data_IF_010990796474
#
_entry.id   IF_010990796474
#
_cell.length_a   1.000
_cell.length_b   1.000
_cell.length_c   1.000
_cell.angle_alpha   90.00
_cell.angle_beta   90.00
_cell.angle_gamma   90.00
#
_symmetry.space_group_name_H-M   'P 1'
#
loop_
_entity.id
_entity.type
_entity.pdbx_description
1 polymer ?
#
# COMPACT_ATOMS: atom_id res chain seq x y z
N UNK A 1 9.54 12.45 16.92
CA UNK A 1 8.60 11.16 17.07
C UNK A 1 7.19 11.72 16.84
N UNK A 2 6.14 11.42 16.06
CA UNK A 2 5.31 11.83 15.83
C UNK A 2 4.27 11.07 16.77
N UNK A 3 3.64 11.66 17.78
CA UNK A 3 2.51 11.70 18.43
C UNK A 3 1.51 10.38 18.46
N UNK A 4 1.01 9.52 19.08
CA UNK A 4 0.97 8.61 19.07
C UNK A 4 -0.99 9.11 19.17
N UNK A 5 -0.76 10.12 19.94
CA UNK A 5 -2.28 10.90 20.35
C UNK A 5 -2.31 12.13 19.96
N UNK A 6 -2.09 12.18 18.48
CA UNK A 6 -2.26 14.24 18.11
C UNK A 6 -3.50 14.85 18.77
N UNK A 7 -3.02 16.04 18.60
CA UNK A 7 -4.09 16.75 18.81
C UNK A 7 -4.67 17.35 18.27
N UNK A 8 -6.49 17.87 17.56
CA UNK A 8 -7.28 18.39 16.88
C UNK A 8 -6.49 18.92 15.58
N UNK A 9 -5.65 19.75 16.00
CA UNK A 9 -4.93 20.61 15.25
C UNK A 9 -3.79 19.86 14.29
N UNK A 10 -2.93 18.90 14.91
CA UNK A 10 -2.34 18.23 14.22
C UNK A 10 -3.23 17.08 13.47
N UNK A 11 -4.01 16.56 13.74
CA UNK A 11 -4.81 15.73 12.64
C UNK A 11 -5.35 16.39 11.72
N UNK A 12 -5.81 18.16 11.86
CA UNK A 12 -6.53 18.30 10.74
C UNK A 12 -5.06 19.05 9.72
N UNK A 13 -3.75 19.26 10.31
CA UNK A 13 -3.00 19.48 9.51
C UNK A 13 -2.60 18.18 8.31
N UNK A 14 -2.59 16.69 9.01
CA UNK A 14 -2.13 15.98 8.52
C UNK A 14 -3.40 15.72 7.11
N UNK A 15 -4.83 16.14 7.54
CA UNK A 15 -5.94 15.41 6.43
C UNK A 15 -5.23 16.60 5.09
N UNK A 16 -4.80 17.70 5.40
CA UNK A 16 -4.71 18.82 4.59
C UNK A 16 -3.25 18.67 3.50
N UNK A 17 -2.47 18.30 3.99
CA UNK A 17 -1.13 17.57 3.85
C UNK A 17 -1.73 16.60 2.63
N UNK A 18 -2.71 15.58 2.81
CA UNK A 18 -3.07 14.16 2.08
C UNK A 18 -3.81 15.11 1.05
N UNK A 19 -4.77 15.74 1.33
CA UNK A 19 -5.57 16.57 0.30
C UNK A 19 -4.84 17.42 -0.91
N UNK A 20 -3.95 18.48 -0.45
CA UNK A 20 -2.91 19.56 -0.74
C UNK A 20 -2.52 18.37 -1.79
N UNK A 21 -1.54 17.36 -1.99
CA UNK A 21 -1.08 16.14 -2.97
C UNK A 21 -1.99 15.33 -3.48
N UNK A 22 -3.19 15.19 -3.48
CA UNK A 22 -4.36 15.17 -3.90
C UNK A 22 -4.22 15.87 -5.20
N UNK A 23 -4.94 17.14 -4.85
CA UNK A 23 -4.97 18.45 -5.42
C UNK A 23 -4.18 18.48 -6.29
N UNK A 24 -2.41 18.38 -6.07
CA UNK A 24 -1.71 18.62 -7.20
C UNK A 24 -1.39 17.59 -8.20
N UNK A 25 -2.18 16.47 -8.30
CA UNK A 25 -1.63 15.40 -8.84
C UNK A 25 -2.07 15.90 -10.26
N UNK A 26 -1.58 15.39 -11.74
CA UNK A 26 -1.79 15.32 -12.87
C UNK A 26 -2.81 14.60 -13.00
N UNK A 27 -3.55 15.07 -14.00
CA UNK A 27 -4.47 13.94 -14.16
C UNK A 27 -4.20 12.44 -15.08
N UNK A 28 -2.82 12.27 -15.39
CA UNK A 28 -2.07 11.32 -15.62
C UNK A 28 -1.82 10.72 -14.41
N UNK A 29 -1.36 11.64 -13.42
CA UNK A 29 -0.96 10.80 -11.79
C UNK A 29 -2.31 10.25 -11.32
N UNK A 30 -3.35 10.46 -11.49
CA UNK A 30 -4.71 10.66 -11.23
C UNK A 30 -5.04 9.10 -11.66
N UNK A 31 -5.19 8.92 -13.05
CA UNK A 31 -5.55 7.72 -13.52
C UNK A 31 -4.65 6.70 -13.12
N UNK A 32 -3.27 7.34 -13.30
CA UNK A 32 -2.13 6.13 -12.32
C UNK A 32 -2.70 5.15 -11.25
N UNK A 33 -2.95 6.58 -10.50
CA UNK A 33 -3.20 5.64 -9.08
C UNK A 33 -4.68 5.30 -8.75
N UNK A 34 -5.95 5.62 -9.62
CA UNK A 34 -6.91 4.90 -9.32
C UNK A 34 -7.14 3.71 -10.17
N UNK A 35 -6.09 2.98 -10.73
CA UNK A 35 -5.79 2.01 -11.71
C UNK A 35 -4.98 1.04 -10.46
N UNK A 36 -4.15 1.76 -9.54
CA UNK A 36 -3.24 0.84 -8.58
C UNK A 36 -3.93 -0.27 -8.66
N UNK A 37 -4.94 -0.30 -7.20
CA UNK A 37 -5.15 -1.59 -6.64
C UNK A 37 -6.21 -2.55 -7.72
N UNK A 38 -6.62 -2.07 -8.40
CA UNK A 38 -7.84 -2.72 -9.39
C UNK A 38 -6.74 -3.63 -10.06
N UNK A 39 -5.73 -3.21 -11.04
CA UNK A 39 -4.88 -3.44 -11.57
C UNK A 39 -3.90 -4.45 -10.66
N UNK A 40 -3.85 -4.17 -9.31
CA UNK A 40 -3.06 -5.25 -8.68
C UNK A 40 -4.01 -6.57 -8.08
N UNK A 41 -5.64 -6.29 -8.28
CA UNK A 41 -6.69 -7.40 -7.92
C UNK A 41 -6.76 -8.26 -9.05
N UNK A 42 -6.42 -7.41 -10.30
CA UNK A 42 -6.53 -8.22 -11.72
C UNK A 42 -5.11 -8.89 -11.46
N UNK A 43 -4.12 -8.96 -11.62
CA UNK A 43 -3.29 -9.57 -11.45
C UNK A 43 -3.09 -10.63 -10.39
N UNK A 44 -3.54 -10.22 -9.04
CA UNK A 44 -4.15 -11.44 -7.92
C UNK A 44 -4.63 -12.26 -8.43
N UNK A 45 -5.65 -12.45 -9.33
CA UNK A 45 -6.82 -13.32 -10.02
C UNK A 45 -6.30 -14.04 -10.91
N UNK A 46 -5.22 -13.61 -11.59
CA UNK A 46 -4.43 -13.90 -12.73
C UNK A 46 -3.56 -15.15 -12.66
N UNK A 47 -2.50 -13.99 -11.40
CA UNK A 47 -1.53 -15.38 -11.27
C UNK A 47 -2.10 -17.01 -10.22
N UNK A 48 -3.54 -16.69 -9.65
CA UNK A 48 -3.65 -17.30 -8.83
C UNK A 48 -5.17 -18.47 -9.63
N UNK A 49 -5.54 -18.05 -10.74
CA UNK A 49 -6.45 -19.01 -11.71
C UNK A 49 -7.81 -18.75 -10.99
N UNK A 50 -8.34 -17.35 -10.35
CA UNK A 50 -9.28 -16.74 -10.52
C UNK A 50 -9.59 -17.02 -8.67
N UNK A 51 -8.57 -17.58 -7.93
CA UNK A 51 -8.40 -17.52 -6.32
C UNK A 51 -8.19 -16.06 -6.17
N UNK A 52 -8.74 -15.22 -6.55
CA UNK A 52 -7.79 -13.64 -5.76
C UNK A 52 -7.62 -13.53 -4.35
N UNK A 53 -8.61 -14.32 -3.86
CA UNK A 53 -8.37 -14.28 -2.25
C UNK A 53 -6.81 -15.08 -1.95
N UNK A 54 -6.56 -15.81 -2.36
CA UNK A 54 -5.12 -16.31 -2.66
C UNK A 54 -3.92 -15.14 -2.78
N UNK A 55 -4.09 -14.91 -4.23
CA UNK A 55 -3.56 -14.10 -4.99
C UNK A 55 -3.10 -12.98 -3.98
N UNK A 56 -3.93 -12.30 -3.06
CA UNK A 56 -3.93 -11.01 -2.78
C UNK A 56 -3.51 -11.53 -1.24
N UNK A 57 -3.48 -12.32 -0.83
CA UNK A 57 -3.19 -13.11 0.40
C UNK A 57 -0.74 -13.03 0.25
N UNK A 58 -1.41 -13.47 -1.04
CA UNK A 58 0.58 -13.86 -1.01
C UNK A 58 1.23 -12.83 -1.60
N UNK A 59 0.63 -11.79 -2.30
CA UNK A 59 1.30 -10.55 -2.29
C UNK A 59 1.21 -9.88 -1.56
N UNK A 60 0.30 -9.91 -0.30
CA UNK A 60 0.64 -8.77 0.83
C UNK A 60 0.99 -9.79 1.81
N UNK A 61 1.62 -10.74 2.19
CA UNK A 61 2.40 -11.68 2.92
C UNK A 61 4.11 -11.61 2.24
N UNK A 62 3.96 -11.20 1.24
CA UNK A 62 5.41 -11.31 0.24
C UNK A 62 6.15 -9.45 0.06
N UNK A 63 4.85 -8.74 0.66
CA UNK A 63 4.85 -7.41 0.45
C UNK A 63 6.08 -6.28 1.45
N UNK A 64 6.53 -7.10 2.17
CA UNK A 64 7.18 -6.25 3.28
C UNK A 64 8.72 -6.08 2.74
N UNK A 65 9.42 -4.81 2.47
CA UNK A 65 10.96 -4.33 1.77
C UNK A 65 10.71 -5.01 1.12
N UNK A 66 10.60 -4.99 -0.22
CA UNK A 66 10.32 -5.84 -1.55
C UNK A 66 8.86 -4.66 -2.32
N UNK A 67 10.05 -4.63 -3.77
CA UNK A 67 9.88 -3.74 -4.79
C UNK A 67 8.11 -4.40 -5.74
N UNK A 68 7.77 -3.76 -6.21
CA UNK A 68 6.66 -4.16 -6.78
C UNK A 68 6.99 -5.26 -7.74
N UNK A 69 7.95 -4.99 -9.07
CA UNK A 69 8.44 -6.12 -9.31
C UNK A 69 8.82 -7.52 -9.20
N UNK A 70 9.52 -7.18 -8.22
CA UNK A 70 10.15 -8.22 -7.23
C UNK A 70 8.92 -9.32 -6.54
N UNK A 71 7.75 -8.31 -6.19
CA UNK A 71 6.71 -9.05 -5.29
C UNK A 71 5.69 -10.01 -6.15
N UNK A 72 5.57 -9.08 -7.37
CA UNK A 72 4.65 -9.92 -8.37
C UNK A 72 5.21 -11.25 -9.25
N UNK A 73 6.90 -11.81 -8.96
CA UNK A 73 7.76 -12.46 -9.28
C UNK A 73 7.67 -13.73 -7.76
N UNK A 74 8.19 -12.94 -6.71
CA UNK A 74 8.03 -13.98 -5.66
C UNK A 74 6.48 -14.90 -5.36
N UNK A 75 5.20 -13.80 -5.38
CA UNK A 75 4.12 -13.95 -5.55
C UNK A 75 3.89 -15.81 -6.81
N UNK A 76 3.97 -15.00 -7.02
CA UNK A 76 3.74 -15.75 -8.61
C UNK A 76 4.38 -17.08 -8.49
N UNK A 77 5.76 -17.15 -8.35
CA UNK A 77 6.36 -18.08 -7.83
C UNK A 77 6.43 -19.01 -7.06
N UNK A 78 6.25 -18.24 -6.03
CA UNK A 78 5.80 -19.41 -4.97
C UNK A 78 3.86 -20.35 -5.58
N UNK A 79 3.61 -19.35 -5.81
CA UNK A 79 1.81 -20.13 -6.31
C UNK A 79 2.44 -21.35 -7.14
N UNK A 80 3.28 -21.08 -8.10
CA UNK A 80 3.66 -21.92 -9.71
C UNK A 80 4.35 -23.21 -8.87
N UNK A 81 5.38 -23.03 -7.97
CA UNK A 81 5.83 -24.12 -7.35
C UNK A 81 5.60 -24.98 -5.98
N UNK A 82 4.40 -24.01 -5.85
CA UNK A 82 3.99 -24.31 -4.46
C UNK A 82 4.67 -24.21 -3.12
N UNK A 83 5.66 -23.40 -3.04
CA UNK A 83 6.80 -23.18 -2.06
C UNK A 83 7.39 -21.59 -2.18
N UNK A 84 7.24 -20.85 -1.65
CA UNK A 84 7.81 -19.54 -1.14
C UNK A 84 9.30 -19.53 -0.65
N UNK A 85 9.62 -18.86 -1.80
CA UNK A 85 11.17 -18.70 -1.26
C UNK A 85 11.74 -17.18 -1.67
N UNK A 86 13.27 -16.92 -1.36
CA UNK A 86 13.43 -15.71 -2.01
C UNK A 86 12.77 -13.99 -1.07
N UNK A 87 12.72 -14.25 0.49
CA UNK A 87 12.68 -13.79 0.94
C UNK A 87 12.64 -13.92 2.81
N UNK A 88 12.44 -13.36 3.51
CA UNK A 88 12.59 -13.40 5.46
C UNK A 88 11.87 -14.24 5.85
N UNK A 89 12.15 -15.23 6.75
CA UNK A 89 11.25 -16.35 7.48
C UNK A 89 9.88 -16.16 7.53
N UNK A 90 9.79 -15.08 8.21
CA UNK A 90 8.27 -14.39 8.68
C UNK A 90 7.48 -14.26 7.74
N UNK A 91 8.04 -13.79 6.38
CA UNK A 91 7.19 -13.74 4.83
C UNK A 91 6.61 -14.97 4.08
N UNK A 92 7.58 -15.34 4.65
CA UNK A 92 7.48 -17.32 3.65
C UNK A 92 6.96 -18.15 4.58
N UNK A 93 6.93 -18.10 5.57
CA UNK A 93 6.08 -19.04 6.88
C UNK A 93 4.30 -18.46 6.85
N UNK A 94 4.07 -17.04 6.25
CA UNK A 94 2.45 -16.50 6.26
C UNK A 94 1.88 -17.16 4.56
N UNK A 95 2.89 -16.38 3.66
CA UNK A 95 2.60 -17.49 2.11
C UNK A 95 2.84 -19.03 2.13
N UNK A 96 3.23 -19.28 2.57
CA UNK A 96 3.26 -21.00 3.51
C UNK A 96 1.80 -21.58 3.55
N UNK A 97 1.18 -20.98 4.78
CA UNK A 97 0.71 -21.17 5.28
C UNK A 97 -0.85 -20.91 4.32
N UNK A 98 -1.02 -19.98 3.54
CA UNK A 98 -2.38 -19.16 2.60
C UNK A 98 -2.03 -20.11 1.55
N UNK A 99 -1.19 -20.62 1.17
CA UNK A 99 -0.72 -21.94 -0.13
C UNK A 99 -1.07 -22.96 0.24
N UNK A 100 -1.09 -23.17 2.02
CA UNK A 100 -1.72 -24.73 2.48
C UNK A 100 -3.14 -24.43 2.68
N UNK A 101 -4.20 -23.55 2.15
CA UNK A 101 -5.31 -23.58 1.95
C UNK A 101 -5.73 -22.70 3.54
N UNK A 102 -4.51 -21.28 4.71
CA UNK A 102 -5.21 -20.48 5.32
C UNK A 102 -5.91 -19.76 4.99
N UNK A 103 -7.03 -18.90 5.63
CA UNK A 103 -7.51 -17.78 5.26
C UNK A 103 -6.04 -16.60 5.51
N UNK A 104 -6.39 -15.67 4.74
CA UNK A 104 -5.51 -14.64 4.64
C UNK A 104 -5.73 -13.97 5.75
N UNK A 105 -6.62 -13.63 5.85
CA UNK A 105 -7.18 -12.91 7.27
C UNK A 105 -6.82 -13.84 8.60
N UNK A 106 -6.40 -14.88 8.95
CA UNK A 106 -5.76 -15.74 9.61
C UNK A 106 -4.70 -15.67 10.04
N UNK A 107 -3.74 -14.90 8.78
CA UNK A 107 -2.33 -15.11 9.04
C UNK A 107 -1.67 -14.03 8.81
N UNK A 108 -2.15 -12.79 8.39
CA UNK A 108 -1.79 -11.97 8.07
C UNK A 108 -2.02 -10.60 9.32
N UNK A 109 -1.28 -9.50 9.75
CA UNK A 109 -1.73 -8.88 10.64
C UNK A 109 -2.48 -7.77 10.17
N UNK A 110 -3.77 -7.95 10.05
CA UNK A 110 -4.84 -7.05 9.61
C UNK A 110 -5.18 -6.13 10.48
N UNK A 111 -4.34 -5.56 11.08
CA UNK A 111 -4.50 -4.25 11.52
C UNK A 111 -3.14 -3.14 11.45
N UNK A 112 -2.24 -3.87 10.38
CA UNK A 112 -1.06 -3.34 9.98
C UNK A 112 -1.00 -3.12 8.56
N UNK A 113 -0.16 -2.41 8.36
CA UNK A 113 0.56 -2.43 6.71
C UNK A 113 -0.25 -3.49 5.98
N UNK A 114 0.26 -4.20 6.29
CA UNK A 114 0.36 -6.23 4.90
C UNK A 114 -0.88 -6.35 5.22
N UNK A 115 -2.08 -6.40 6.22
CA UNK A 115 -3.13 -6.94 6.09
C UNK A 115 -4.31 -5.55 5.25
N UNK A 116 -4.13 -4.23 5.47
CA UNK A 116 -4.71 -3.26 4.65
C UNK A 116 -4.31 -3.27 3.21
N UNK A 117 -3.02 -3.47 3.24
CA UNK A 117 -2.96 -3.79 1.63
C UNK A 117 -3.53 -5.17 1.25
N UNK A 118 -3.56 -6.22 1.84
CA UNK A 118 -4.45 -7.13 1.34
C UNK A 118 -5.57 -6.97 0.79
N UNK A 119 -6.22 -6.46 1.82
CA UNK A 119 -7.89 -6.10 2.18
C UNK A 119 -7.86 -4.88 0.82
N UNK A 120 -7.30 -4.13 0.13
CA UNK A 120 -7.01 -3.25 -0.82
C UNK A 120 -6.91 -3.86 -1.98
N UNK A 121 -5.94 -5.02 -2.20
CA UNK A 121 -6.18 -5.96 -3.23
C UNK A 121 -7.33 -6.75 -3.49
N UNK A 122 -8.06 -7.43 -2.13
CA UNK A 122 -8.69 -8.33 -2.34
C UNK A 122 -10.28 -7.33 -3.10
N UNK A 123 -10.49 -6.22 -2.23
CA UNK A 123 -11.34 -5.71 -3.02
C UNK A 123 -10.79 -4.13 -3.17
N UNK A 124 -10.96 -3.83 -4.18
CA UNK A 124 -10.53 -2.33 -4.48
C UNK A 124 -11.40 -1.12 -4.48
N UNK A 125 -12.85 -1.51 -3.80
CA UNK A 125 -14.03 -0.82 -3.57
C UNK A 125 -14.10 -0.72 -2.36
N UNK A 126 -13.38 -1.57 -1.05
CA UNK A 126 -13.08 -1.24 0.14
C UNK A 126 -13.02 0.23 0.81
N UNK A 127 -14.20 0.39 1.21
CA UNK A 127 -14.31 2.17 1.25
C UNK A 127 -13.38 2.04 3.05
N UNK A 128 -12.88 1.58 3.54
CA UNK A 128 -12.61 1.47 4.43
C UNK A 128 -10.66 1.18 4.60
N UNK A 129 -9.98 0.53 3.63
CA UNK A 129 -9.24 0.20 3.62
C UNK A 129 -8.11 0.81 2.89
N UNK A 130 -6.97 1.14 3.81
CA UNK A 130 -5.92 2.24 3.24
C UNK A 130 -4.65 1.38 3.35
N UNK A 131 -3.61 1.27 2.62
CA UNK A 131 -2.27 0.73 3.22
C UNK A 131 -1.23 2.23 3.65
N UNK A 132 -1.03 1.88 5.21
CA UNK A 132 0.11 3.06 5.61
C UNK A 132 1.15 2.75 5.45
N UNK A 133 1.91 2.65 4.26
CA UNK A 133 3.38 2.53 4.00
C UNK A 133 3.94 4.18 4.68
N UNK A 134 5.83 3.80 4.45
CA UNK A 134 6.28 5.10 4.54
C UNK A 134 6.37 6.47 3.73
N UNK A 135 5.52 6.50 3.20
CA UNK A 135 5.42 7.59 2.10
C UNK A 135 4.03 7.69 2.11
N UNK A 136 2.68 7.41 2.36
CA UNK A 136 1.57 8.11 2.75
C UNK A 136 1.74 8.57 4.22
N UNK A 137 2.84 7.95 5.13
CA UNK A 137 3.69 8.83 6.18
C UNK A 137 4.19 9.54 5.87
N UNK A 138 4.08 10.04 5.08
CA UNK A 138 5.81 11.36 4.69
C UNK A 138 4.64 12.41 4.12
N UNK A 139 3.83 12.29 3.24
CA UNK A 139 2.50 12.77 2.91
C UNK A 139 1.70 13.18 3.80
N UNK A 140 1.18 12.75 4.70
CA UNK A 140 0.26 13.52 6.10
C UNK A 140 1.80 14.30 6.64
N UNK A 141 2.34 13.48 7.33
CA UNK A 141 2.96 14.64 8.03
C UNK A 141 3.52 15.97 7.76
N UNK A 142 3.84 15.88 5.95
CA UNK A 142 4.73 17.10 5.19
C UNK A 142 5.58 17.44 5.69
N UNK A 143 6.47 15.80 5.67
CA UNK A 143 8.02 16.08 6.12
C UNK A 143 8.92 14.51 5.36
N UNK A 144 9.48 14.82 4.40
CA UNK A 144 10.11 13.76 3.96
C UNK A 144 11.45 13.12 5.04
N UNK A 145 11.09 11.66 5.70
CA UNK A 145 11.75 11.05 7.01
C UNK A 145 12.95 10.99 6.30
N UNK A 146 13.40 10.05 5.10
CA UNK A 146 14.32 9.54 4.41
C UNK A 146 14.65 8.09 5.23
N UNK A 147 15.93 7.51 5.96
CA UNK A 147 15.78 6.55 6.53
C UNK A 147 15.58 6.79 7.92
N UNK A 148 15.22 7.46 8.30
CA UNK A 148 14.60 8.27 9.96
C UNK A 148 13.25 6.80 10.23
N UNK A 149 13.33 6.59 10.99
CA UNK A 149 12.14 5.32 12.20
C UNK A 149 10.64 6.75 11.93
N UNK A 150 10.09 6.14 11.24
CA UNK A 150 8.65 6.69 11.35
C UNK A 150 8.07 6.05 12.70
N UNK A 151 8.38 4.80 12.93
CA UNK A 151 7.27 3.78 14.16
C UNK A 151 6.54 3.45 13.79
N UNK A 152 6.13 3.05 12.27
CA UNK A 152 4.50 2.73 11.78
C UNK A 152 4.47 0.70 12.75
N UNK A 153 5.43 0.68 13.11
CA UNK A 153 5.13 -1.01 14.05
C UNK A 153 4.06 -0.12 15.46
N UNK A 154 3.95 0.93 15.58
CA UNK A 154 2.94 1.26 16.58
C UNK A 154 1.91 0.98 16.14
N UNK A 155 0.48 0.69 16.38
CA UNK A 155 -0.47 0.40 16.13
C UNK A 155 -1.46 1.32 16.03
N UNK A 156 -1.64 2.65 17.51
CA UNK A 156 -2.01 3.85 17.24
C UNK A 156 -1.41 4.59 16.21
N UNK A 157 -0.24 4.60 16.41
CA UNK A 157 0.68 5.42 15.18
C UNK A 157 -0.02 5.36 13.42
N UNK A 158 -0.26 3.97 13.29
CA UNK A 158 -0.96 3.70 11.77
C UNK A 158 -2.05 3.60 11.98
N UNK A 159 -2.77 3.95 13.20
CA UNK A 159 -4.31 4.03 13.22
C UNK A 159 -4.78 5.45 12.95
N UNK A 160 -3.85 6.30 13.32
CA UNK A 160 -3.82 7.63 13.43
C UNK A 160 -3.92 8.33 11.50
N UNK A 161 -2.40 7.55 11.20
CA UNK A 161 -2.54 8.19 9.75
C UNK A 161 -3.83 7.46 8.94
N UNK A 162 -4.25 6.68 9.10
CA UNK A 162 -5.09 5.75 8.23
C UNK A 162 -6.57 6.60 8.90
N UNK A 163 -6.68 6.69 9.83
CA UNK A 163 -8.16 7.69 9.89
C UNK A 163 -8.08 9.12 9.55
N UNK A 164 -6.43 9.90 9.29
CA UNK A 164 -6.46 10.71 8.32
C UNK A 164 -6.53 10.98 6.91
N UNK A 165 -6.15 9.40 6.41
CA UNK A 165 -6.81 9.21 5.07
C UNK A 165 -8.14 9.22 5.02
N UNK A 166 -9.08 8.25 5.47
CA UNK A 166 -9.96 8.04 5.27
C UNK A 166 -11.06 9.76 5.20
N UNK A 167 -10.46 10.51 6.47
CA UNK A 167 -10.86 11.71 6.71
C UNK A 167 -10.73 12.42 5.65
N UNK A 168 -9.81 12.39 4.74
CA UNK A 168 -9.44 13.06 3.09
C UNK A 168 -10.34 12.81 2.13
N UNK A 169 -10.53 11.08 2.13
CA UNK A 169 -11.07 10.33 1.37
C UNK A 169 -12.80 11.00 1.56
N UNK A 170 -13.35 11.16 2.64
CA UNK A 170 -14.53 11.82 3.06
C UNK A 170 -14.46 12.69 2.01
N UNK A 171 -13.92 13.71 2.62
CA UNK A 171 -13.81 15.30 2.18
C UNK A 171 -13.96 15.42 0.76
N UNK A 172 -13.66 14.36 -0.12
CA UNK A 172 -13.07 14.70 -1.44
C UNK A 172 -13.83 13.32 -2.43
N UNK A 173 -15.42 12.73 -1.54
CA UNK A 173 -15.71 11.85 -2.14
C UNK A 173 -15.36 10.68 -2.85
N UNK A 174 -14.28 10.39 -2.27
CA UNK A 174 -13.62 9.10 -2.61
C UNK A 174 -13.14 7.71 -1.66
N UNK A 175 -12.53 6.83 -2.63
CA UNK A 175 -12.28 5.55 -1.66
C UNK A 175 -10.43 6.05 -0.69
N UNK A 176 -10.44 5.54 0.40
CA UNK A 176 -9.21 5.88 0.92
C UNK A 176 -8.14 5.25 0.37
N UNK A 177 -8.06 4.11 -0.02
CA UNK A 177 -7.31 3.80 -0.91
C UNK A 177 -6.42 3.61 -2.17
N UNK A 178 -7.48 4.78 -2.99
CA UNK A 178 -7.57 5.65 -4.35
C UNK A 178 -6.90 7.04 -3.92
N UNK A 179 -6.94 7.60 -2.47
CA UNK A 179 -6.54 8.87 -2.32
C UNK A 179 -4.84 8.42 -1.98
N UNK A 180 -4.54 7.06 -1.37
CA UNK A 180 -3.46 6.79 -0.82
C UNK A 180 -2.71 6.51 -2.10
N UNK A 181 -2.90 6.07 -3.25
CA UNK A 181 -2.41 5.34 -4.58
C UNK A 181 -1.96 6.56 -5.24
N UNK A 182 -2.80 7.54 -5.32
CA UNK A 182 -2.27 8.89 -6.23
C UNK A 182 -1.68 9.61 -5.55
N UNK A 183 -1.50 9.71 -4.15
CA UNK A 183 -0.59 10.79 -3.55
C UNK A 183 0.39 9.82 -3.63
N UNK A 184 0.28 8.44 -3.48
CA UNK A 184 2.16 8.01 -3.90
C UNK A 184 2.38 7.96 -4.65
N UNK A 185 1.70 8.53 -6.07
CA UNK A 185 2.21 8.07 -8.04
C UNK A 185 2.85 10.01 -7.87
N UNK A 186 2.11 10.91 -7.16
CA UNK A 186 2.70 12.56 -6.97
C UNK A 186 3.53 12.18 -6.32
N UNK A 187 4.17 11.72 -5.26
CA UNK A 187 5.43 11.41 -4.47
C UNK A 187 6.78 11.20 -4.78
N UNK A 188 5.85 9.99 -5.84
CA UNK A 188 7.29 8.89 -6.36
C UNK A 188 7.62 9.92 -7.43
N UNK A 189 6.95 10.28 -8.06
CA UNK A 189 6.89 11.45 -9.57
C UNK A 189 8.18 12.64 -9.24
N UNK A 190 8.07 13.04 -8.05
CA UNK A 190 8.71 14.25 -7.63
C UNK A 190 10.00 13.70 -6.99
N UNK A 191 9.83 12.66 -6.65
CA UNK A 191 11.42 11.89 -6.10
C UNK A 191 11.94 12.28 -7.26
N UNK A 192 11.59 11.51 -8.44
CA UNK A 192 12.38 11.09 -9.46
C UNK A 192 12.22 12.24 -10.60
N UNK A 193 11.99 13.24 -9.96
CA UNK A 193 12.31 14.75 -10.54
C UNK A 193 13.33 15.13 -10.06
N UNK A 194 13.36 15.41 -9.05
CA UNK A 194 14.43 15.72 -8.08
C UNK A 194 15.93 15.09 -8.37
N UNK A 195 15.69 14.21 -8.68
CA UNK A 195 16.91 12.72 -9.08
C UNK A 195 16.93 12.58 -10.29
N UNK A 196 18.25 13.37 -10.31
CA UNK A 196 18.85 13.34 -11.80
C UNK A 196 19.14 11.65 -12.09
N UNK A 197 18.18 10.90 -12.62
CA UNK A 197 18.33 9.45 -12.77
C UNK A 197 16.71 8.82 -12.92
N UNK A 198 15.82 9.94 -13.97
CA UNK A 198 14.69 8.92 -14.79
C UNK A 198 15.01 7.37 -14.89
N UNK A 199 14.02 6.42 -14.01
CA UNK A 199 13.86 5.02 -15.11
C UNK A 199 12.27 4.95 -14.60
N UNK A 200 12.00 5.48 -16.32
CA UNK A 200 10.86 5.10 -17.12
C UNK A 200 10.68 3.59 -16.65
N UNK A 201 8.88 3.56 -16.13
CA UNK A 201 8.31 2.40 -16.50
C UNK A 201 7.61 2.26 -17.94
N UNK A 202 8.40 1.18 -18.72
CA UNK A 202 7.81 1.06 -19.98
C UNK A 202 6.37 0.33 -19.61
N UNK A 203 5.60 0.61 -20.79
CA UNK A 203 4.19 0.15 -20.54
C UNK A 203 4.52 -1.03 -21.68
N UNK A 204 4.17 -2.55 -21.20
CA UNK A 204 4.09 -2.46 -22.45
C UNK A 204 2.93 -2.96 -22.93
N UNK A 205 3.28 -3.02 -24.70
CA UNK A 205 2.23 -3.04 -25.74
C UNK A 205 1.90 -4.36 -25.77
#
# INVERSE_FOLDING_TARGET
>A
MIQIKADTQTREQYVRNIIDTWLAATSEQEVQGRLWYITAHDLADMMTEGDVRMGAGLLAALSPQTSWPLNVELATNAYETGRPSGHLGDALAKAAKILAGADPTEVLPMDRKTGHFYRCILDPQDADAVCIDRHAHDIAVGEEYGARDRGLGAKGRYALIAHCYREAAQRLDELPSVIQAVTWVVWRDRLVGTSTRGTLFATAA
#
